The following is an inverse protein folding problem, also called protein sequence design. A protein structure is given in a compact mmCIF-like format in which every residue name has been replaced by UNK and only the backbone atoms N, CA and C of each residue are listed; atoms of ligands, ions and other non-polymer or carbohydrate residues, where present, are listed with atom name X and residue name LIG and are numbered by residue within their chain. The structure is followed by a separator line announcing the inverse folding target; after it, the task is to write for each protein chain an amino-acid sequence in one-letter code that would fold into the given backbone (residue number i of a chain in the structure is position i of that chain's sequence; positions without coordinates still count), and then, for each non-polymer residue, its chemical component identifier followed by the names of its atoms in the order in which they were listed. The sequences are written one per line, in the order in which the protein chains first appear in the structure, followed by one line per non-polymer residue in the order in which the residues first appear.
data_IF_921093197688
#
_entry.id   IF_921093197688
#
_cell.length_a   1.000
_cell.length_b   1.000
_cell.length_c   1.000
_cell.angle_alpha   90.00
_cell.angle_beta   90.00
_cell.angle_gamma   90.00
#
_symmetry.space_group_name_H-M   'P 1'
#
loop_
_entity.id
_entity.type
_entity.pdbx_description
1 polymer ?
#
# COMPACT_ATOMS: atom_id res chain seq x y z
N UNK A 1 12.99 6.36 13.93
CA UNK A 1 12.61 6.66 12.70
C UNK A 1 11.12 5.58 12.40
N UNK A 2 9.90 6.58 12.25
CA UNK A 2 8.61 5.42 11.18
C UNK A 2 9.17 5.18 10.44
N UNK A 3 8.72 4.10 10.04
CA UNK A 3 9.10 3.74 8.55
C UNK A 3 7.95 3.74 7.72
N UNK A 4 7.05 3.21 8.19
CA UNK A 4 5.56 3.57 7.83
C UNK A 4 5.02 5.15 8.61
N UNK A 5 4.73 6.07 7.50
CA UNK A 5 4.52 7.17 7.76
C UNK A 5 2.99 7.47 7.59
N UNK A 6 2.14 6.93 7.19
CA UNK A 6 0.92 7.26 6.93
C UNK A 6 -0.07 5.87 6.66
N UNK A 7 -1.01 5.90 7.32
CA UNK A 7 -2.12 4.55 7.03
C UNK A 7 -3.51 5.21 7.07
N UNK A 8 -3.77 5.24 6.01
CA UNK A 8 -5.34 5.71 5.54
C UNK A 8 -6.54 4.61 5.25
N UNK A 9 -8.06 5.10 6.07
CA UNK A 9 -9.12 4.26 5.53
C UNK A 9 -9.52 4.98 5.01
N UNK A 10 -9.40 5.21 3.79
CA UNK A 10 -10.00 5.51 2.04
C UNK A 10 -12.01 5.64 2.59
N UNK A 11 -12.39 6.23 2.50
CA UNK A 11 -14.25 6.27 2.46
C UNK A 11 -14.38 7.10 1.41
N UNK A 12 -15.30 6.53 0.67
CA UNK A 12 -16.16 6.39 -0.62
C UNK A 12 -16.47 5.51 -1.84
N UNK A 13 -16.36 5.89 -2.98
CA UNK A 13 -16.29 4.44 -3.90
C UNK A 13 -15.71 3.21 -3.98
N UNK A 14 -16.29 2.47 -4.59
CA UNK A 14 -16.11 1.06 -4.32
C UNK A 14 -14.99 1.44 -5.15
N UNK A 15 -13.63 1.05 -4.95
CA UNK A 15 -12.15 1.10 -5.14
C UNK A 15 -11.96 -0.10 -6.67
N UNK A 16 -12.96 -0.78 -7.27
CA UNK A 16 -13.44 -2.05 -7.75
C UNK A 16 -12.77 -3.23 -6.26
N UNK A 17 -12.47 -4.15 -6.72
CA UNK A 17 -11.76 -5.50 -5.90
C UNK A 17 -10.45 -5.21 -4.88
N UNK A 18 -9.76 -3.64 -4.97
CA UNK A 18 -8.61 -3.45 -4.27
C UNK A 18 -9.18 -3.11 -2.89
N UNK A 19 -8.18 -3.83 -1.94
CA UNK A 19 -9.00 -4.34 -0.35
C UNK A 19 -7.72 -3.25 0.77
N UNK A 20 -6.31 -3.76 0.02
CA UNK A 20 -5.03 -3.30 0.64
C UNK A 20 -4.62 -2.28 -0.41
N UNK A 21 -3.66 -1.51 -0.39
CA UNK A 21 -2.68 -0.73 -1.46
C UNK A 21 -1.60 -0.23 0.30
N UNK A 22 -0.58 -0.56 -0.44
CA UNK A 22 1.35 -0.23 0.07
C UNK A 22 1.52 0.82 -1.22
N UNK A 23 2.22 1.40 -1.04
CA UNK A 23 3.27 2.68 -1.27
C UNK A 23 4.39 3.01 -0.85
N UNK A 24 5.41 2.95 -1.63
CA UNK A 24 6.92 3.87 -1.41
C UNK A 24 6.67 5.09 -1.90
N UNK A 25 6.48 6.06 -1.07
CA UNK A 25 6.47 7.80 -1.47
C UNK A 25 7.76 7.83 -1.47
N UNK A 26 8.68 7.76 -2.71
CA UNK A 26 9.57 8.70 -3.15
C UNK A 26 9.84 10.00 -2.86
N UNK A 27 11.07 10.96 -2.43
CA UNK A 27 11.31 11.76 -2.31
C UNK A 27 11.30 12.38 -3.69
N UNK A 28 10.81 13.46 -3.94
CA UNK A 28 10.03 14.53 -4.98
C UNK A 28 10.79 15.95 -4.92
N UNK A 29 11.96 15.96 -5.72
CA UNK A 29 12.70 17.46 -5.77
C UNK A 29 11.83 18.82 -5.93
N UNK A 30 11.64 19.71 -4.64
CA UNK A 30 10.63 20.57 -4.63
C UNK A 30 10.99 21.94 -5.55
N UNK A 31 11.40 21.68 -7.05
CA UNK A 31 11.19 22.36 -7.93
C UNK A 31 10.15 23.19 -8.14
N UNK A 32 9.40 24.34 -8.15
CA UNK A 32 8.37 24.61 -8.27
C UNK A 32 7.44 24.40 -7.33
N UNK A 33 7.64 24.31 -6.42
CA UNK A 33 6.85 24.45 -5.46
C UNK A 33 5.48 22.96 -5.19
N UNK A 34 5.97 22.00 -5.90
CA UNK A 34 5.39 20.89 -6.11
C UNK A 34 5.84 19.26 -5.48
N UNK A 35 6.45 19.38 -4.60
CA UNK A 35 7.51 18.65 -3.84
C UNK A 35 7.04 17.51 -2.94
N UNK A 36 7.50 16.40 -2.82
CA UNK A 36 6.81 16.14 -1.83
C UNK A 36 7.56 15.69 -0.48
N UNK A 37 6.72 16.73 0.68
CA UNK A 37 7.53 16.95 1.84
C UNK A 37 8.25 15.78 2.48
N UNK A 38 9.62 15.70 3.49
CA UNK A 38 10.35 15.04 3.67
C UNK A 38 9.73 14.25 3.98
N UNK A 39 8.52 14.68 5.84
CA UNK A 39 8.21 13.65 6.49
C UNK A 39 6.90 12.78 6.00
N UNK A 40 6.45 13.14 4.31
CA UNK A 40 5.85 12.37 3.80
C UNK A 40 6.69 11.37 3.18
N UNK A 41 7.65 10.81 2.63
CA UNK A 41 8.70 9.97 1.80
C UNK A 41 8.82 9.08 3.32
N UNK A 42 8.30 7.62 1.99
CA UNK A 42 8.04 6.45 2.95
C UNK A 42 7.01 5.35 2.57
N UNK A 43 6.31 4.40 3.85
CA UNK A 43 5.81 3.83 3.18
C UNK A 43 4.02 4.25 3.66
N UNK A 44 3.03 4.48 2.38
CA UNK A 44 1.49 4.36 3.18
C UNK A 44 0.84 3.33 2.90
N UNK A 45 0.17 3.05 3.35
CA UNK A 45 -0.40 1.92 3.42
C UNK A 45 -2.36 2.67 3.63
N UNK A 46 -2.99 2.11 2.67
CA UNK A 46 -4.02 2.63 2.37
C UNK A 46 -5.10 1.50 2.30
N UNK A 47 -6.71 1.51 3.50
CA UNK A 47 -7.19 0.22 3.57
C UNK A 47 -8.15 0.93 2.79
N UNK A 48 -8.84 -0.11 1.85
CA UNK A 48 -10.02 0.47 0.99
C UNK A 48 -11.31 -0.28 1.63
N UNK A 49 -12.67 0.55 1.46
CA UNK A 49 -13.98 -0.02 2.42
C UNK A 49 -14.01 -1.03 1.76
N UNK A 50 -15.04 -2.35 2.05
CA UNK A 50 -15.25 -4.11 1.80
C UNK A 50 -16.85 -4.12 1.67
N UNK A 51 -17.31 -4.38 1.00
CA UNK A 51 -18.69 -4.84 0.95
C UNK A 51 -19.25 -5.65 2.25
N UNK A 52 -20.15 -5.28 2.81
CA UNK A 52 -20.94 -5.61 4.22
C UNK A 52 -20.68 -7.25 3.86
N UNK A 53 -20.94 -7.82 2.99
CA UNK A 53 -21.48 -9.39 2.57
C UNK A 53 -20.00 -9.93 2.61
N UNK A 54 -19.18 -9.58 2.12
CA UNK A 54 -17.66 -9.80 1.73
C UNK A 54 -16.61 -9.72 3.04
N UNK A 55 -16.85 -8.96 4.14
CA UNK A 55 -16.05 -8.40 4.87
C UNK A 55 -15.42 -9.64 6.16
N UNK A 56 -16.29 -10.82 5.99
CA UNK A 56 -15.66 -11.68 6.67
C UNK A 56 -14.87 -12.39 6.03
N UNK A 57 -14.84 -13.03 4.93
CA UNK A 57 -14.25 -13.48 3.91
C UNK A 57 -12.46 -12.60 3.68
N UNK A 58 -13.08 -11.71 3.42
CA UNK A 58 -11.88 -10.72 2.72
C UNK A 58 -10.88 -10.58 3.96
N UNK A 59 -11.65 -10.26 5.43
CA UNK A 59 -10.50 -10.49 6.74
C UNK A 59 -9.81 -11.78 7.04
N UNK A 60 -10.54 -12.49 6.57
CA UNK A 60 -9.77 -14.06 6.57
C UNK A 60 -8.76 -14.15 5.79
N UNK A 61 -8.86 -13.74 4.21
CA UNK A 61 -8.16 -13.60 3.35
C UNK A 61 -6.98 -12.36 3.71
N UNK A 62 -6.91 -11.56 4.28
CA UNK A 62 -6.14 -10.29 4.49
C UNK A 62 -4.84 -10.99 5.57
N UNK A 63 -5.91 -11.48 6.53
CA UNK A 63 -4.83 -11.94 7.34
C UNK A 63 -4.02 -13.36 7.36
N UNK A 64 -4.61 -14.15 6.49
CA UNK A 64 -4.10 -15.54 5.74
C UNK A 64 -2.80 -14.96 5.14
N UNK A 65 -2.60 -14.22 4.27
CA UNK A 65 -1.64 -13.57 2.60
C UNK A 65 -1.48 -12.34 2.60
N UNK A 66 -2.35 -11.51 2.83
CA UNK A 66 -1.97 -10.11 2.34
C UNK A 66 -0.85 -9.29 3.77
N UNK A 67 -1.30 -9.94 5.18
CA UNK A 67 -0.57 -9.31 5.87
C UNK A 67 0.89 -10.06 6.07
N UNK A 68 1.31 -10.98 5.70
CA UNK A 68 2.36 -11.64 5.53
C UNK A 68 3.39 -11.49 4.43
N UNK A 69 2.43 -10.79 2.99
CA UNK A 69 3.09 -10.67 1.71
C UNK A 69 3.35 -9.10 1.88
N UNK A 70 2.55 -8.32 3.20
CA UNK A 70 2.70 -6.73 3.14
C UNK A 70 3.79 -6.57 3.60
N UNK A 71 4.24 -7.61 5.20
CA UNK A 71 5.28 -7.13 5.92
C UNK A 71 6.67 -7.44 4.99
N UNK A 72 6.43 -8.86 4.01
CA UNK A 72 7.76 -9.47 3.28
C UNK A 72 8.26 -7.84 2.38
N UNK A 73 7.01 -7.45 1.66
CA UNK A 73 7.19 -5.88 0.70
C UNK A 73 7.64 -4.80 1.81
N UNK A 74 7.16 -4.56 3.15
CA UNK A 74 7.75 -3.49 3.99
C UNK A 74 9.44 -3.93 4.37
N UNK A 75 9.53 -5.16 4.46
CA UNK A 75 10.90 -5.67 4.88
C UNK A 75 11.95 -5.13 3.91
N UNK A 76 11.35 -5.74 2.51
CA UNK A 76 12.35 -5.63 1.22
C UNK A 76 12.82 -3.45 1.45
N UNK A 77 11.38 -3.13 1.01
CA UNK A 77 11.77 -1.58 0.58
C UNK A 77 12.47 -0.50 1.80
N UNK A 78 12.44 -1.30 3.06
CA UNK A 78 13.30 -1.02 4.23
C UNK A 78 14.57 -1.04 4.07
N UNK A 79 15.30 -2.36 3.72
CA UNK A 79 16.35 -2.89 3.16
C UNK A 79 16.76 -2.56 1.67
N UNK A 80 15.92 -1.55 1.05
CA UNK A 80 16.49 -1.69 -0.14
C UNK A 80 17.68 -0.16 -0.58
N UNK A 81 18.28 -0.58 -1.53
CA UNK A 81 19.51 0.31 -1.92
C UNK A 81 18.42 2.14 -2.35
N UNK A 82 19.28 3.28 -2.17
CA UNK A 82 19.14 4.20 -2.73
C UNK A 82 18.24 4.09 -3.86
N UNK A 83 19.07 3.49 -4.98
CA UNK A 83 18.20 3.92 -6.28
C UNK A 83 16.86 3.23 -6.42
N UNK A 84 16.38 1.82 -5.86
CA UNK A 84 14.99 1.84 -5.34
C UNK A 84 13.80 2.81 -4.92
N UNK A 85 14.64 3.68 -3.67
CA UNK A 85 13.73 4.53 -2.50
C UNK A 85 13.95 5.87 -3.19
N UNK A 86 14.52 5.85 -4.69
CA UNK A 86 14.38 7.12 -5.63
C UNK A 86 12.92 6.81 -6.07
N UNK A 87 12.54 5.71 -6.62
CA UNK A 87 11.35 5.56 -7.44
C UNK A 87 10.49 5.45 -6.34
N UNK A 88 9.13 5.57 -7.12
CA UNK A 88 7.97 5.29 -6.25
C UNK A 88 7.83 3.71 -6.68
N UNK A 89 7.20 2.94 -5.76
CA UNK A 89 6.86 1.73 -6.14
C UNK A 89 5.43 1.66 -5.05
N UNK A 90 4.26 0.87 -6.03
CA UNK A 90 3.16 0.54 -5.39
C UNK A 90 2.55 -1.32 -5.94
N UNK A 91 2.21 -1.84 -4.22
CA UNK A 91 1.58 -2.90 -4.08
C UNK A 91 0.40 -3.41 -3.98
N UNK A 92 -0.75 -3.36 -4.30
CA UNK A 92 -2.36 -3.82 -4.11
C UNK A 92 -2.36 -5.04 -3.82
N UNK A 93 -3.39 -5.29 -3.50
CA UNK A 93 -4.43 -6.34 -2.85
C UNK A 93 -5.46 -6.51 -3.39
N UNK A 94 -5.72 -7.21 -4.38
CA UNK A 94 -7.39 -7.26 -5.01
C UNK A 94 -8.06 -8.25 -4.83
N UNK A 95 -9.43 -8.38 -4.05
CA UNK A 95 -10.18 -9.20 -3.68
C UNK A 95 -11.16 -9.63 -4.60
N UNK A 96 -11.49 -10.44 -5.46
CA UNK A 96 -12.48 -10.77 -6.42
C UNK A 96 -13.13 -12.55 -6.30
N UNK A 97 -13.91 -12.55 -6.78
CA UNK A 97 -15.14 -13.54 -6.68
C UNK A 97 -14.01 -14.80 -5.51
N UNK A 98 -14.14 -14.48 -4.59
CA UNK A 98 -13.67 -15.17 -3.17
C UNK A 98 -12.26 -15.20 -3.01
N UNK A 99 -10.95 -14.84 -4.08
CA UNK A 99 -9.91 -14.99 -3.94
C UNK A 99 -9.22 -13.78 -3.94
N UNK A 100 -8.40 -14.07 -3.20
CA UNK A 100 -7.00 -12.44 -2.75
C UNK A 100 -6.13 -12.98 -4.01
N UNK A 101 -5.81 -11.91 -5.14
CA UNK A 101 -5.17 -11.60 -6.13
C UNK A 101 -4.00 -10.21 -5.29
N UNK A 102 -2.41 -10.23 -5.96
CA UNK A 102 -1.73 -9.13 -5.39
C UNK A 102 -0.77 -8.81 -7.08
N UNK A 103 -0.30 -7.44 -7.39
CA UNK A 103 0.30 -6.83 -8.40
C UNK A 103 1.17 -5.59 -7.35
N UNK A 104 2.72 -5.50 -8.20
CA UNK A 104 3.48 -4.34 -8.56
C UNK A 104 2.99 -3.76 -9.10
N UNK A 105 3.01 -2.28 -9.11
CA UNK A 105 2.97 -1.13 -10.17
C UNK A 105 4.21 -0.34 -9.36
N UNK A 106 5.12 -1.00 -10.30
CA UNK A 106 6.66 -0.25 -10.65
C UNK A 106 7.58 -0.69 -11.48
#
# INVERSE_FOLDING_TARGET
MRRVNDLRFLTGYDSGSIVLGAAWVAPEPRNYGRGIHPDAVGIRLDVHPVDATERAAVRAALRAHALPQLHAWVMRAIAADETWRLTPHQYHWRFADGHLTHGDEG
#
